data_IF_518215432894
#
_entry.id   IF_518215432894
#
_cell.length_a   1.000
_cell.length_b   1.000
_cell.length_c   1.000
_cell.angle_alpha   90.00
_cell.angle_beta   90.00
_cell.angle_gamma   90.00
#
_symmetry.space_group_name_H-M   'P 1'
#
loop_
_entity.id
_entity.type
_entity.pdbx_description
1 polymer ?
#
# COMPACT_ATOMS: atom_id res chain seq x y z
N UNK A 1 -34.16 -42.91 2.91
CA UNK A 1 -34.89 -41.93 2.08
C UNK A 1 -34.44 -40.44 2.50
N UNK A 2 -33.31 -39.62 2.27
CA UNK A 2 -32.92 -38.63 2.40
C UNK A 2 -33.87 -38.13 1.58
N UNK A 3 -34.47 -37.04 2.56
CA UNK A 3 -35.41 -35.39 2.42
C UNK A 3 -34.35 -34.48 1.69
N UNK A 4 -34.91 -34.25 0.07
CA UNK A 4 -34.06 -33.65 -0.06
C UNK A 4 -34.07 -32.35 0.88
N UNK A 5 -32.64 -31.52 1.35
CA UNK A 5 -33.09 -30.48 2.49
C UNK A 5 -33.38 -29.17 1.88
N UNK A 6 -34.35 -28.36 2.76
CA UNK A 6 -34.89 -27.34 1.97
C UNK A 6 -33.84 -26.89 1.51
N UNK A 7 -34.20 -26.00 0.42
CA UNK A 7 -32.73 -25.39 -0.36
C UNK A 7 -32.27 -23.94 0.34
N UNK A 8 -31.48 -23.85 0.35
CA UNK A 8 -31.07 -22.79 0.85
C UNK A 8 -31.74 -21.55 0.11
N UNK A 9 -31.88 -21.15 0.44
CA UNK A 9 -32.28 -19.21 0.09
C UNK A 9 -31.40 -18.42 0.38
N UNK A 10 -30.35 -18.30 -0.17
CA UNK A 10 -29.05 -17.05 0.09
C UNK A 10 -29.78 -16.17 -1.06
N UNK A 11 -30.47 -15.12 -0.45
CA UNK A 11 -30.36 -13.88 -1.31
C UNK A 11 -29.24 -13.39 -1.88
N UNK A 12 -29.25 -13.04 -2.92
CA UNK A 12 -27.90 -11.98 -3.68
C UNK A 12 -27.51 -11.32 -3.19
N UNK A 13 -26.02 -11.36 -3.10
CA UNK A 13 -25.23 -10.31 -2.22
C UNK A 13 -25.16 -8.32 -3.16
N UNK A 14 -25.23 -7.71 -2.06
CA UNK A 14 -24.94 -5.98 -3.07
C UNK A 14 -24.14 -6.03 -4.34
N UNK A 15 -23.22 -6.51 -4.14
CA UNK A 15 -22.40 -6.83 -5.40
C UNK A 15 -23.16 -7.32 -6.61
N UNK A 16 -23.70 -8.90 -6.14
CA UNK A 16 -24.62 -9.51 -7.37
C UNK A 16 -25.26 -8.82 -7.95
N UNK A 17 -25.98 -8.05 -6.87
CA UNK A 17 -27.02 -7.01 -7.44
C UNK A 17 -26.63 -5.53 -8.55
N UNK A 18 -25.69 -5.04 -8.28
CA UNK A 18 -25.05 -4.05 -8.77
C UNK A 18 -24.34 -4.89 -10.30
N UNK A 19 -24.05 -5.83 -10.13
CA UNK A 19 -23.09 -6.63 -11.31
C UNK A 19 -24.10 -6.76 -12.22
N UNK A 20 -25.28 -7.24 -12.29
CA UNK A 20 -26.76 -7.81 -12.65
C UNK A 20 -27.19 -6.39 -12.93
N UNK A 21 -27.41 -5.03 -12.35
CA UNK A 21 -28.03 -4.02 -12.95
C UNK A 21 -27.01 -3.39 -13.97
N UNK A 22 -25.98 -3.45 -13.99
CA UNK A 22 -24.34 -3.01 -14.81
C UNK A 22 -24.45 -3.74 -16.05
N UNK A 23 -24.73 -5.21 -15.99
CA UNK A 23 -25.04 -6.19 -17.58
C UNK A 23 -26.25 -5.86 -17.95
N UNK A 24 -27.64 -5.82 -17.25
CA UNK A 24 -29.01 -5.08 -18.17
C UNK A 24 -28.34 -3.67 -18.73
N UNK A 25 -27.75 -2.66 -18.08
CA UNK A 25 -27.52 -1.51 -18.36
C UNK A 25 -26.34 -1.27 -19.67
N UNK A 26 -25.54 -2.06 -19.86
CA UNK A 26 -24.60 -2.37 -20.64
C UNK A 26 -24.97 -2.93 -21.65
N UNK A 27 -26.24 -3.63 -21.86
CA UNK A 27 -26.18 -4.75 -22.80
C UNK A 27 -26.34 -4.65 -24.30
N UNK A 28 -26.95 -2.97 -24.29
CA UNK A 28 -26.30 -2.42 -26.05
C UNK A 28 -25.12 -2.32 -26.47
N UNK A 29 -24.35 -1.82 -25.40
CA UNK A 29 -22.83 -1.63 -25.25
C UNK A 29 -22.12 -3.23 -25.77
N UNK A 30 -22.12 -3.80 -25.04
CA UNK A 30 -21.50 -5.28 -25.56
C UNK A 30 -21.96 -5.93 -26.44
N UNK A 31 -23.22 -5.52 -27.05
CA UNK A 31 -23.68 -6.17 -28.61
C UNK A 31 -23.34 -5.18 -29.37
N UNK A 32 -22.80 -3.94 -29.13
CA UNK A 32 -22.67 -3.08 -30.32
C UNK A 32 -20.63 -3.26 -30.12
N UNK A 33 -19.65 -3.40 -28.89
CA UNK A 33 -18.88 -4.14 -29.22
C UNK A 33 -18.15 -5.48 -29.82
N UNK A 34 -19.28 -6.01 -29.46
CA UNK A 34 -19.47 -7.51 -30.30
C UNK A 34 -19.53 -7.48 -32.04
N UNK A 35 -20.36 -6.61 -32.28
CA UNK A 35 -20.76 -6.23 -33.87
C UNK A 35 -19.19 -5.43 -34.18
N UNK A 36 -18.26 -4.18 -34.13
CA UNK A 36 -17.45 -4.22 -34.37
C UNK A 36 -16.18 -4.94 -34.09
N UNK A 37 -16.13 -5.71 -32.91
CA UNK A 37 -14.96 -6.75 -33.07
C UNK A 37 -15.16 -7.88 -33.92
N UNK A 38 -16.70 -8.33 -34.68
CA UNK A 38 -16.58 -9.40 -35.45
C UNK A 38 -16.77 -8.18 -36.84
N UNK A 39 -16.42 -6.98 -37.33
CA UNK A 39 -16.37 -6.47 -38.19
C UNK A 39 -14.84 -6.21 -38.31
N UNK A 40 -13.67 -6.12 -37.16
CA UNK A 40 -12.15 -6.41 -37.11
C UNK A 40 -11.70 -7.49 -37.62
N UNK A 41 -12.40 -8.46 -36.91
CA UNK A 41 -12.25 -9.94 -37.55
C UNK A 41 -12.01 -10.19 -39.28
N UNK A 42 -13.18 -9.76 -40.02
CA UNK A 42 -13.52 -9.50 -41.34
C UNK A 42 -12.45 -8.56 -42.09
N UNK A 43 -11.96 -7.61 -41.17
CA UNK A 43 -10.72 -6.55 -42.14
C UNK A 43 -9.61 -7.58 -42.72
N UNK A 44 -9.52 -7.15 -43.85
CA UNK A 44 -8.41 -7.48 -44.68
C UNK A 44 -6.90 -7.58 -43.82
N UNK A 45 -6.35 -8.49 -43.90
CA UNK A 45 -4.81 -8.25 -42.94
C UNK A 45 -3.97 -7.17 -43.50
N UNK A 46 -4.29 -7.08 -45.26
CA UNK A 46 -3.25 -5.53 -45.73
C UNK A 46 -4.40 -5.11 -46.68
N UNK A 47 -3.85 -3.99 -46.93
CA UNK A 47 -4.34 -2.94 -47.26
C UNK A 47 -3.40 -2.60 -48.68
N UNK A 48 -4.18 -2.61 -49.87
CA UNK A 48 -3.71 -2.48 -50.61
C UNK A 48 -3.91 -1.48 -51.91
N UNK A 49 -5.38 -0.88 -51.35
CA UNK A 49 -6.24 0.00 -52.87
C UNK A 49 -7.00 0.91 -51.44
N UNK A 50 -7.24 2.01 -52.22
CA UNK A 50 -8.02 3.35 -51.43
C UNK A 50 -9.35 2.73 -50.43
N UNK A 51 -10.19 2.08 -52.05
CA UNK A 51 -11.41 2.15 -51.02
C UNK A 51 -11.23 1.21 -49.84
N UNK A 52 -10.56 0.03 -49.69
CA UNK A 52 -10.22 -0.58 -48.14
C UNK A 52 -9.53 0.49 -47.36
N UNK A 53 -8.75 1.25 -47.59
CA UNK A 53 -8.26 2.14 -46.40
C UNK A 53 -8.78 2.89 -46.35
N UNK A 54 -10.25 3.68 -47.12
CA UNK A 54 -11.23 4.17 -46.69
C UNK A 54 -11.94 3.49 -45.26
N UNK A 55 -12.24 1.75 -45.68
CA UNK A 55 -13.01 1.81 -44.98
C UNK A 55 -12.73 1.18 -43.62
N UNK A 56 -11.43 0.72 -43.90
CA UNK A 56 -10.39 0.68 -42.64
C UNK A 56 -10.80 1.92 -41.40
N UNK A 57 -10.50 2.93 -41.98
CA UNK A 57 -10.31 4.65 -41.60
C UNK A 57 -11.63 4.41 -40.89
N UNK A 58 -12.73 4.48 -41.64
CA UNK A 58 -13.86 4.61 -41.02
C UNK A 58 -13.96 3.69 -39.95
N UNK A 59 -14.37 2.22 -39.81
CA UNK A 59 -13.96 1.21 -38.92
C UNK A 59 -13.31 1.78 -37.74
N UNK A 60 -12.29 1.97 -37.66
CA UNK A 60 -11.05 2.61 -36.43
C UNK A 60 -12.12 4.21 -35.81
N UNK A 61 -12.44 4.60 -37.06
CA UNK A 61 -13.08 6.01 -36.22
C UNK A 61 -14.65 5.47 -35.31
N UNK A 62 -15.24 4.47 -36.09
CA UNK A 62 -16.49 4.17 -35.11
C UNK A 62 -15.83 3.35 -33.56
N UNK A 63 -15.17 2.48 -33.72
CA UNK A 63 -14.40 2.34 -32.81
C UNK A 63 -13.66 2.93 -32.03
N UNK A 64 -13.12 4.36 -32.35
CA UNK A 64 -12.94 5.29 -31.06
C UNK A 64 -13.74 6.05 -30.61
N UNK A 65 -15.15 6.11 -31.29
CA UNK A 65 -16.19 7.05 -30.89
C UNK A 65 -17.12 6.25 -29.53
N UNK A 66 -17.23 5.02 -29.88
CA UNK A 66 -17.90 3.65 -29.42
C UNK A 66 -17.20 3.47 -27.96
N UNK A 67 -15.67 3.53 -27.80
CA UNK A 67 -14.45 3.28 -26.84
C UNK A 67 -14.88 4.81 -25.81
N UNK A 68 -15.16 6.01 -26.84
CA UNK A 68 -15.06 7.22 -26.07
C UNK A 68 -16.68 7.54 -24.91
N UNK A 69 -17.62 6.92 -26.27
CA UNK A 69 -19.04 6.57 -25.59
C UNK A 69 -19.45 5.89 -23.86
N UNK A 70 -18.26 4.70 -24.11
CA UNK A 70 -18.26 3.44 -23.29
C UNK A 70 -18.05 4.25 -21.48
N UNK A 71 -16.56 4.72 -21.99
CA UNK A 71 -15.91 5.55 -20.79
C UNK A 71 -16.84 6.84 -20.06
N UNK A 72 -17.17 7.16 -21.15
CA UNK A 72 -18.26 8.61 -20.36
C UNK A 72 -19.28 7.90 -19.92
N UNK A 73 -19.84 6.83 -20.19
CA UNK A 73 -21.15 6.56 -19.25
C UNK A 73 -20.59 5.66 -18.19
N UNK A 74 -19.23 4.84 -17.91
CA UNK A 74 -18.33 4.59 -17.02
C UNK A 74 -18.43 5.08 -16.07
N UNK A 75 -17.73 6.99 -16.07
CA UNK A 75 -17.57 7.63 -15.60
C UNK A 75 -18.57 8.54 -14.82
N UNK A 76 -19.36 8.33 -15.74
CA UNK A 76 -21.02 9.50 -15.28
C UNK A 76 -21.50 8.21 -14.30
N UNK A 77 -21.75 6.69 -14.51
CA UNK A 77 -22.24 5.89 -13.18
C UNK A 77 -21.30 5.54 -12.11
N UNK A 78 -19.97 5.87 -12.33
CA UNK A 78 -18.81 5.71 -10.74
C UNK A 78 -18.74 7.32 -10.11
N UNK A 79 -19.02 8.28 -10.81
CA UNK A 79 -18.90 9.97 -10.29
C UNK A 79 -19.98 9.58 -8.82
N UNK A 80 -21.23 9.28 -9.05
CA UNK A 80 -21.93 9.16 -7.74
C UNK A 80 -21.64 8.29 -6.33
N UNK A 81 -20.82 6.91 -6.70
CA UNK A 81 -20.40 6.56 -5.84
C UNK A 81 -19.13 6.56 -4.86
N UNK A 82 -18.32 7.34 -6.03
CA UNK A 82 -17.38 8.58 -5.52
C UNK A 82 -17.59 9.27 -4.61
N UNK A 83 -18.73 10.04 -5.18
CA UNK A 83 -18.95 11.02 -3.98
C UNK A 83 -19.55 10.51 -2.94
N UNK A 84 -20.36 9.17 -2.87
CA UNK A 84 -21.22 8.82 -1.78
C UNK A 84 -19.76 8.31 -0.73
N UNK A 85 -19.09 7.56 -1.28
CA UNK A 85 -17.07 6.86 -0.45
C UNK A 85 -17.08 7.90 -0.21
N UNK A 86 -16.35 9.31 -0.28
CA UNK A 86 -15.98 10.05 0.42
C UNK A 86 -16.41 11.24 1.07
N UNK A 87 -18.10 11.48 1.02
CA UNK A 87 -19.20 11.68 2.12
C UNK A 87 -19.00 10.86 3.42
N UNK A 88 -18.84 9.64 3.35
CA UNK A 88 -18.49 8.53 4.81
C UNK A 88 -17.08 8.51 5.06
N UNK A 89 -16.42 8.73 4.48
CA UNK A 89 -15.09 9.09 4.91
C UNK A 89 -15.19 10.02 5.66
N UNK A 90 -15.40 11.28 4.78
CA UNK A 90 -15.75 12.43 5.94
C UNK A 90 -16.30 12.51 7.17
N UNK A 91 -17.44 11.81 7.02
CA UNK A 91 -18.17 11.78 8.51
C UNK A 91 -17.36 11.01 9.60
N UNK A 92 -16.76 9.61 9.39
CA UNK A 92 -16.13 8.59 10.32
C UNK A 92 -14.57 9.73 10.45
N UNK A 93 -14.29 10.38 9.43
CA UNK A 93 -12.93 11.06 9.74
C UNK A 93 -13.08 12.20 11.05
N UNK A 94 -14.32 13.10 10.76
CA UNK A 94 -14.60 13.88 11.84
C UNK A 94 -15.45 13.22 13.30
N UNK A 95 -15.83 12.30 13.25
CA UNK A 95 -15.75 11.54 14.25
C UNK A 95 -14.92 10.90 15.19
N UNK A 96 -13.52 10.03 14.38
CA UNK A 96 -12.71 9.48 14.85
C UNK A 96 -11.62 10.85 15.33
N UNK A 97 -11.46 11.62 14.34
CA UNK A 97 -10.78 12.69 14.88
C UNK A 97 -10.95 14.00 16.23
N UNK A 98 -12.31 13.93 16.14
CA UNK A 98 -12.59 14.77 18.18
C UNK A 98 -11.96 13.99 19.52
N UNK A 99 -12.19 11.82 18.75
CA UNK A 99 -11.65 10.83 19.76
C UNK A 99 -10.33 11.13 20.14
N UNK A 100 -9.52 11.05 18.72
CA UNK A 100 -7.87 11.22 19.14
C UNK A 100 -7.39 12.54 19.50
N UNK A 101 -8.09 13.51 19.07
CA UNK A 101 -7.76 14.87 19.61
C UNK A 101 -7.99 14.91 21.49
N UNK A 102 -8.82 14.23 21.97
CA UNK A 102 -9.36 13.75 23.15
C UNK A 102 -8.53 13.15 24.42
N UNK A 103 -8.21 11.61 22.85
CA UNK A 103 -7.08 10.89 23.58
C UNK A 103 -5.77 11.53 24.12
N UNK A 104 -4.95 11.82 23.02
CA UNK A 104 -3.56 12.75 22.78
C UNK A 104 -4.04 13.87 23.64
N UNK A 105 -4.87 14.80 24.82
CA UNK A 105 -4.72 15.42 25.53
C UNK A 105 -4.87 14.71 26.84
N UNK A 106 -4.95 13.25 27.06
CA UNK A 106 -5.34 12.68 28.31
C UNK A 106 -4.02 11.96 28.60
N UNK A 107 -3.40 11.63 27.13
CA UNK A 107 -1.89 11.37 27.03
C UNK A 107 -0.92 11.95 27.11
N UNK A 108 -1.26 13.45 27.50
CA UNK A 108 -0.16 14.57 27.41
C UNK A 108 -0.12 14.76 29.48
N UNK A 109 -1.13 14.35 29.52
CA UNK A 109 -1.71 14.81 30.63
C UNK A 109 -1.19 13.73 31.82
N UNK A 110 -0.94 12.27 31.10
CA UNK A 110 -0.26 11.51 31.88
C UNK A 110 0.86 11.78 31.60
N UNK A 111 1.90 12.10 31.05
CA UNK A 111 3.17 12.15 30.62
C UNK A 111 3.43 13.18 31.15
N UNK A 112 2.77 14.40 31.77
CA UNK A 112 3.57 15.33 32.66
C UNK A 112 3.43 14.70 33.52
N UNK A 113 2.40 13.92 34.04
CA UNK A 113 2.53 13.60 35.68
C UNK A 113 3.52 12.28 36.01
N UNK A 114 3.79 11.43 34.73
CA UNK A 114 4.87 10.22 35.11
C UNK A 114 6.13 11.64 34.85
N UNK A 115 6.29 12.74 34.55
CA UNK A 115 7.57 13.78 34.45
C UNK A 115 7.64 14.02 35.94
N UNK A 116 6.61 14.22 36.57
CA UNK A 116 6.72 14.73 37.89
C UNK A 116 7.07 13.79 39.40
N UNK A 117 6.46 12.40 38.90
CA UNK A 117 6.86 11.44 39.27
C UNK A 117 8.28 10.50 39.33
N UNK A 118 9.17 10.48 38.35
CA UNK A 118 10.75 10.28 38.16
C UNK A 118 11.29 11.01 39.16
N UNK A 119 11.55 11.06 40.19
CA UNK A 119 12.44 11.76 41.34
C UNK A 119 13.72 10.96 41.27
N UNK A 120 14.30 10.07 39.32
CA UNK A 120 15.13 9.02 39.72
C UNK A 120 15.83 9.10 38.15
N UNK A 121 17.12 8.66 37.84
CA UNK A 121 17.66 8.30 36.64
C UNK A 121 17.28 6.63 36.91
N UNK A 122 16.73 5.91 37.07
CA UNK A 122 16.27 4.40 36.71
C UNK A 122 14.49 4.49 37.56
N UNK A 123 13.94 5.24 37.61
CA UNK A 123 12.26 4.81 38.53
C UNK A 123 11.40 4.35 37.48
N UNK A 124 10.94 3.25 37.18
CA UNK A 124 10.09 3.24 35.83
C UNK A 124 8.85 3.39 36.52
N UNK A 125 7.93 4.68 36.80
CA UNK A 125 6.49 4.77 36.76
C UNK A 125 5.60 4.03 36.46
N UNK A 126 5.43 2.74 36.89
CA UNK A 126 4.24 2.08 35.73
C UNK A 126 2.63 1.76 36.04
N UNK A 127 1.83 2.15 35.49
CA UNK A 127 0.37 2.33 35.55
C UNK A 127 -0.31 1.13 34.77
N UNK A 128 -0.60 0.12 35.64
CA UNK A 128 -1.44 -0.36 35.11
C UNK A 128 -2.87 -0.51 35.15
N UNK A 129 -4.01 -0.25 34.32
CA UNK A 129 -5.24 -0.13 34.19
C UNK A 129 -6.02 -1.71 33.98
N UNK A 130 -6.91 -1.75 34.77
CA UNK A 130 -8.08 -2.95 34.69
C UNK A 130 -8.26 -3.73 32.95
N UNK A 131 -8.41 -2.62 32.33
CA UNK A 131 -8.57 -3.06 30.96
C UNK A 131 -7.12 -3.63 30.03
N UNK A 132 -5.88 -4.02 30.80
CA UNK A 132 -4.65 -4.90 30.49
C UNK A 132 -3.90 -3.94 29.68
N UNK A 133 -3.65 -2.85 29.20
CA UNK A 133 -2.68 -2.08 28.61
C UNK A 133 -1.58 -1.61 29.80
N UNK A 134 -0.45 -2.00 30.08
CA UNK A 134 0.54 -1.32 30.88
C UNK A 134 1.30 0.04 30.16
N UNK A 135 1.11 1.19 30.55
CA UNK A 135 1.87 2.05 30.15
C UNK A 135 2.98 2.18 30.77
N UNK A 136 3.66 2.07 30.06
CA UNK A 136 5.19 2.26 30.43
C UNK A 136 5.94 3.52 30.10
N UNK A 137 7.17 4.06 30.80
CA UNK A 137 7.58 5.31 29.56
C UNK A 137 9.20 5.01 30.41
N UNK A 138 9.36 5.42 29.01
CA UNK A 138 11.28 5.12 28.87
C UNK A 138 11.44 6.33 28.07
N UNK A 139 12.64 7.07 28.86
CA UNK A 139 13.49 8.10 28.00
C UNK A 139 14.90 6.97 27.10
N UNK A 140 14.56 8.14 25.78
CA UNK A 140 15.36 7.20 25.18
C UNK A 140 16.41 8.45 24.32
N UNK A 141 17.23 8.86 24.51
CA UNK A 141 18.25 9.72 24.59
C UNK A 141 19.30 9.42 23.20
N UNK A 142 19.00 10.64 22.58
CA UNK A 142 19.42 10.36 21.25
C UNK A 142 20.96 11.07 21.45
N UNK A 143 21.86 10.41 21.10
CA UNK A 143 23.20 11.33 20.52
C UNK A 143 23.75 11.61 19.67
N UNK A 144 23.76 12.92 19.62
CA UNK A 144 24.82 13.57 18.13
C UNK A 144 25.81 13.64 18.65
N UNK A 145 26.49 13.08 17.66
CA UNK A 145 28.37 13.27 17.78
C UNK A 145 28.67 14.51 17.13
N UNK A 146 29.19 15.71 17.37
CA UNK A 146 29.33 16.78 17.00
C UNK A 146 31.23 16.73 16.84
N UNK A 147 31.95 16.58 15.84
CA UNK A 147 33.56 16.69 15.52
C UNK A 147 33.67 14.98 16.36
N UNK A 148 33.90 14.17 15.07
CA UNK A 148 34.24 13.11 15.82
C UNK A 148 35.34 12.86 16.02
N UNK A 149 36.55 13.56 15.71
CA UNK A 149 37.60 13.62 16.52
C UNK A 149 37.93 14.02 18.01
N UNK A 150 36.62 14.37 18.31
CA UNK A 150 36.54 15.08 19.86
C UNK A 150 35.94 13.50 20.48
N UNK A 151 35.29 12.71 19.50
CA UNK A 151 34.88 11.90 20.84
C UNK A 151 36.08 10.85 21.18
N UNK A 152 36.27 10.57 22.55
CA UNK A 152 37.60 9.69 23.30
C UNK A 152 37.56 8.38 22.65
N UNK A 153 38.69 7.84 22.13
CA UNK A 153 39.15 6.62 21.66
C UNK A 153 38.34 5.44 22.21
N UNK A 154 37.98 5.09 23.61
CA UNK A 154 37.02 4.46 24.03
C UNK A 154 36.01 4.24 23.46
N UNK A 155 35.29 5.18 22.93
CA UNK A 155 34.06 5.35 22.52
C UNK A 155 33.79 5.13 21.07
N UNK A 156 35.13 4.97 20.21
CA UNK A 156 35.46 4.65 18.89
C UNK A 156 34.68 2.97 18.56
N UNK A 157 33.51 2.99 17.98
CA UNK A 157 33.61 1.60 17.84
C UNK A 157 34.08 1.27 16.46
N UNK A 158 34.83 0.04 16.11
CA UNK A 158 35.13 0.04 14.19
C UNK A 158 34.49 -0.97 13.92
N UNK A 159 34.25 -0.15 12.95
CA UNK A 159 32.73 -0.69 12.11
C UNK A 159 33.17 -1.88 11.28
N UNK A 160 33.05 -3.30 11.78
CA UNK A 160 34.04 -4.23 11.47
C UNK A 160 33.35 -4.54 10.04
N UNK A 161 31.91 -4.57 9.42
CA UNK A 161 31.38 -4.30 8.22
C UNK A 161 31.92 -3.71 7.25
N UNK A 162 32.37 -2.49 7.18
CA UNK A 162 32.94 -1.39 6.58
C UNK A 162 34.63 -2.24 6.30
N UNK A 163 35.44 -2.66 7.28
CA UNK A 163 36.62 -3.00 7.03
C UNK A 163 36.76 -4.62 6.40
N UNK A 164 35.54 -5.46 6.67
CA UNK A 164 35.24 -6.55 5.34
C UNK A 164 35.02 -5.87 4.25
N UNK A 165 34.02 -5.13 3.79
CA UNK A 165 33.96 -4.63 2.78
C UNK A 165 35.30 -4.35 1.82
N UNK A 166 36.05 -3.22 2.65
CA UNK A 166 36.65 -2.92 1.90
C UNK A 166 38.11 -3.97 1.67
N UNK A 167 38.26 -4.86 2.37
CA UNK A 167 39.05 -6.28 2.34
C UNK A 167 38.58 -7.20 0.94
N UNK A 168 37.19 -7.00 1.07
CA UNK A 168 36.86 -7.74 0.38
C UNK A 168 36.85 -6.70 -1.61
N UNK A 169 37.23 -5.65 -1.67
CA UNK A 169 37.32 -4.62 -2.61
C UNK A 169 38.40 -5.12 -2.72
N UNK A 170 39.70 -5.53 -2.24
CA UNK A 170 41.21 -5.66 -2.51
C UNK A 170 42.01 -4.68 -1.99
N UNK A 171 41.39 -3.91 -0.92
CA UNK A 171 42.55 -3.42 0.01
C UNK A 171 43.17 -4.06 1.14
N UNK A 172 44.44 -4.63 1.31
CA UNK A 172 45.26 -5.52 1.84
C UNK A 172 45.43 -4.61 3.07
N UNK A 173 45.99 -3.11 3.18
CA UNK A 173 46.37 -2.23 4.17
C UNK A 173 45.68 -1.58 4.59
N UNK A 174 45.38 -1.97 5.86
CA UNK A 174 44.33 -1.03 6.36
C UNK A 174 45.22 -0.89 7.80
N UNK A 175 45.91 0.41 8.09
CA UNK A 175 46.31 0.61 9.85
C UNK A 175 45.46 0.16 10.83
N UNK A 176 46.33 -0.54 11.31
CA UNK A 176 46.00 -1.42 13.14
C UNK A 176 45.02 -2.79 12.54
N UNK A 177 44.60 -3.06 11.26
CA UNK A 177 44.04 -4.23 11.06
C UNK A 177 44.90 -5.46 10.72
N UNK A 178 44.94 -6.56 11.36
CA UNK A 178 45.58 -7.65 11.12
C UNK A 178 44.32 -8.74 10.19
N UNK A 179 45.20 -8.90 9.01
CA UNK A 179 44.08 -9.55 7.54
C UNK A 179 44.81 -11.63 7.58
N UNK A 180 44.16 -12.10 8.37
CA UNK A 180 43.97 -14.12 8.71
C UNK A 180 43.84 -14.78 7.59
N UNK A 181 44.12 -15.24 6.74
CA UNK A 181 43.50 -16.12 5.41
C UNK A 181 43.47 -17.58 6.26
N UNK A 182 42.40 -18.37 6.70
CA UNK A 182 42.11 -19.54 7.10
C UNK A 182 41.59 -20.27 5.65
N UNK A 183 42.59 -21.40 5.15
CA UNK A 183 42.01 -21.74 3.92
C UNK A 183 41.18 -22.98 4.52
N UNK A 184 40.03 -23.40 4.30
CA UNK A 184 39.64 -24.94 5.51
C UNK A 184 39.25 -26.17 3.87
N UNK A 185 39.71 -27.24 3.29
CA UNK A 185 39.37 -27.67 2.15
C UNK A 185 38.05 -28.70 2.68
N UNK A 186 37.04 -28.93 1.67
CA UNK A 186 35.50 -29.45 2.37
C UNK A 186 35.86 -30.45 1.54
N UNK A 187 35.82 -31.49 1.62
CA UNK A 187 35.47 -32.83 1.19
C UNK A 187 34.24 -33.36 1.20
N UNK A 188 32.92 -33.29 -0.19
CA UNK A 188 31.80 -33.46 0.29
C UNK A 188 31.89 -35.20 -0.65
#
# INVERSE_FOLDING_TARGET
METPGIGHNNPPTDEELLLDELDSAMFAHRQRAAELAASCERAPEAVFDLETATKSILLAAQIGAFLSKVEAERKDRKDPILKHAATIDGFFKALVGDLEASRDAVLERIADYQTVIAEGPDDKAQIRTDEGPLATSSITRTVRIIGPDKVPSHFRTIDVAAVRAAVKAGETDIPGVAIVETRKALIK
#
